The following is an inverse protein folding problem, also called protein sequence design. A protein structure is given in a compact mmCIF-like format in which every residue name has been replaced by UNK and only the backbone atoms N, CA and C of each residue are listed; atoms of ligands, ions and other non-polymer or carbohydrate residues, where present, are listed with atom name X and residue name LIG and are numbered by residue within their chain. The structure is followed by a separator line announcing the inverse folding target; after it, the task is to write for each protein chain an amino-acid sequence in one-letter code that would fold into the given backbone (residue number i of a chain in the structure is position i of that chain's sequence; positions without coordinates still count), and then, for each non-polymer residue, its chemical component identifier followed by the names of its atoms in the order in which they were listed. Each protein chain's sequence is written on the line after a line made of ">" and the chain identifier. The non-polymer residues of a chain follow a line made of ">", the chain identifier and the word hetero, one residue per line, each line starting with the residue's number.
data_IF_081092685858
#
_entry.id   IF_081092685858
#
_cell.length_a   1.000
_cell.length_b   1.000
_cell.length_c   1.000
_cell.angle_alpha   90.00
_cell.angle_beta   90.00
_cell.angle_gamma   90.00
#
_symmetry.space_group_name_H-M   'P 1'
#
loop_
_entity.id
_entity.type
_entity.pdbx_description
1 polymer ?
#
# COMPACT_ATOMS: atom_id res chain seq x y z
N UNK A 1 -50.56 23.89 5.04
CA UNK A 1 -49.26 24.35 5.75
C UNK A 1 -48.73 23.74 6.34
N UNK A 2 -48.09 22.50 5.83
CA UNK A 2 -48.01 21.69 7.36
C UNK A 2 -47.31 20.29 6.89
N UNK A 3 -45.88 20.74 6.15
CA UNK A 3 -45.24 19.67 5.52
C UNK A 3 -43.58 20.15 5.56
N UNK A 4 -43.37 20.65 6.33
CA UNK A 4 -42.13 21.33 6.55
C UNK A 4 -41.73 20.95 8.51
N UNK A 5 -41.94 19.65 8.75
CA UNK A 5 -40.99 18.60 9.50
C UNK A 5 -40.32 17.19 9.14
N UNK A 6 -39.91 17.68 7.51
CA UNK A 6 -39.03 16.54 7.40
C UNK A 6 -37.45 16.63 8.12
N UNK A 7 -37.50 15.47 8.71
CA UNK A 7 -36.46 14.85 9.47
C UNK A 7 -35.13 15.76 9.41
N UNK A 8 -35.17 16.79 10.81
CA UNK A 8 -33.52 16.19 11.25
C UNK A 8 -33.35 14.76 11.66
N UNK A 9 -32.54 14.55 10.54
CA UNK A 9 -31.78 13.52 11.11
C UNK A 9 -30.82 13.89 11.96
N UNK A 10 -30.84 13.58 13.32
CA UNK A 10 -29.42 13.80 13.98
C UNK A 10 -28.58 13.56 13.39
N UNK A 11 -27.46 14.06 13.13
CA UNK A 11 -26.26 14.07 12.78
C UNK A 11 -25.52 13.67 14.08
N UNK A 12 -25.51 11.70 14.17
CA UNK A 12 -24.84 11.11 15.03
C UNK A 12 -23.15 11.92 14.94
N UNK A 13 -22.75 12.77 15.79
CA UNK A 13 -21.44 13.05 15.44
C UNK A 13 -20.34 11.90 16.37
N UNK A 14 -19.28 11.54 15.84
CA UNK A 14 -18.61 10.73 16.14
C UNK A 14 -17.49 10.90 17.80
N UNK A 15 -17.74 10.02 18.55
CA UNK A 15 -17.55 10.48 19.89
C UNK A 15 -15.91 10.57 19.92
N UNK A 16 -15.43 11.55 20.89
CA UNK A 16 -14.11 12.05 20.54
C UNK A 16 -12.87 10.78 20.89
N UNK A 17 -13.36 9.92 21.70
CA UNK A 17 -12.33 8.71 21.86
C UNK A 17 -12.09 8.14 20.34
N UNK A 18 -13.49 7.50 19.59
CA UNK A 18 -13.28 6.97 18.42
C UNK A 18 -12.60 8.39 17.58
N UNK A 19 -13.24 9.35 17.36
CA UNK A 19 -12.57 9.74 16.43
C UNK A 19 -10.51 10.23 16.24
N UNK A 20 -10.47 10.23 17.48
CA UNK A 20 -9.08 10.27 17.92
C UNK A 20 -8.49 8.81 17.14
N UNK A 21 -9.11 7.96 17.32
CA UNK A 21 -8.05 6.60 16.63
C UNK A 21 -8.55 6.39 15.29
N UNK A 22 -9.62 6.76 14.55
CA UNK A 22 -10.11 7.02 13.78
C UNK A 22 -9.31 7.45 13.07
N UNK A 23 -9.09 8.80 12.66
CA UNK A 23 -8.04 9.58 12.62
C UNK A 23 -7.09 8.96 12.07
N UNK A 24 -6.51 8.92 13.35
CA UNK A 24 -4.92 7.93 13.11
C UNK A 24 -4.83 6.75 12.36
N UNK A 25 -6.07 5.73 12.68
CA UNK A 25 -5.80 4.87 11.45
C UNK A 25 -6.06 5.35 10.06
N UNK A 26 -6.91 5.98 9.91
CA UNK A 26 -6.94 6.73 8.30
C UNK A 26 -6.15 7.51 7.74
N UNK A 27 -5.14 8.65 8.51
CA UNK A 27 -3.83 8.42 8.53
C UNK A 27 -2.47 7.71 7.60
N UNK A 28 -2.46 7.01 8.47
CA UNK A 28 -1.92 5.24 8.66
C UNK A 28 -1.81 4.64 7.69
N UNK A 29 -3.64 4.86 6.87
CA UNK A 29 -3.78 3.83 6.17
C UNK A 29 -3.25 4.82 4.66
N UNK A 30 -3.70 6.01 4.64
CA UNK A 30 -3.40 6.55 3.56
C UNK A 30 -1.65 6.80 3.80
N UNK A 31 -1.25 6.89 4.31
CA UNK A 31 0.52 6.61 4.18
C UNK A 31 0.87 5.57 3.47
N UNK A 32 -0.15 4.47 3.84
CA UNK A 32 0.23 2.78 3.42
C UNK A 32 -0.30 2.64 2.08
N UNK A 33 -1.30 3.55 1.73
CA UNK A 33 -2.03 3.58 0.10
C UNK A 33 -0.91 3.99 -0.74
N UNK A 34 -0.50 5.70 -0.35
CA UNK A 34 1.03 5.82 -1.28
C UNK A 34 2.00 5.25 -1.21
N UNK A 35 2.49 4.55 -0.33
CA UNK A 35 3.77 3.28 -0.62
C UNK A 35 3.22 2.30 -1.44
N UNK A 36 1.80 1.89 -1.56
CA UNK A 36 1.48 0.48 -2.37
C UNK A 36 1.37 1.16 -3.99
N UNK A 37 0.88 2.37 -4.27
CA UNK A 37 0.96 3.27 -5.34
C UNK A 37 2.03 3.46 -5.98
N UNK A 38 3.31 3.39 -5.68
CA UNK A 38 4.37 3.52 -5.98
C UNK A 38 4.93 2.15 -6.17
N UNK A 39 4.87 1.46 -5.10
CA UNK A 39 5.15 -0.22 -5.37
C UNK A 39 4.05 -0.74 -7.02
N UNK A 40 3.50 -0.53 -6.76
CA UNK A 40 2.82 -1.11 -7.60
C UNK A 40 2.99 -0.43 -8.83
N UNK A 41 3.08 1.33 -9.36
CA UNK A 41 3.77 1.68 -10.11
C UNK A 41 4.88 1.06 -10.59
N UNK A 42 6.00 1.09 -10.03
CA UNK A 42 7.52 0.62 -10.22
C UNK A 42 7.38 -0.44 -10.62
N UNK A 43 6.98 -1.73 -10.08
CA UNK A 43 6.96 -3.08 -9.71
C UNK A 43 5.95 -4.22 -10.60
N UNK A 44 4.71 -3.37 -10.72
CA UNK A 44 3.86 -4.63 -10.84
C UNK A 44 2.79 -4.16 -11.90
N UNK A 45 3.52 -2.65 -13.20
CA UNK A 45 2.57 -2.05 -13.96
C UNK A 45 3.12 -2.69 -15.04
N UNK A 46 4.01 -3.35 -15.18
CA UNK A 46 4.58 -4.25 -17.14
C UNK A 46 6.24 -4.64 -16.65
N UNK A 47 6.63 -5.91 -17.24
CA UNK A 47 7.63 -6.52 -16.99
C UNK A 47 8.94 -5.42 -17.88
N UNK A 48 8.61 -4.63 -18.64
CA UNK A 48 9.60 -3.79 -19.42
C UNK A 48 9.78 -2.73 -18.24
N UNK A 49 8.91 -2.37 -17.91
CA UNK A 49 9.21 -1.23 -16.66
C UNK A 49 10.68 -1.71 -16.01
N UNK A 50 10.20 -3.13 -15.30
CA UNK A 50 11.19 -3.89 -14.47
C UNK A 50 12.58 -3.74 -15.21
N UNK A 51 12.92 -4.07 -16.71
CA UNK A 51 13.67 -4.18 -17.33
C UNK A 51 14.57 -2.94 -17.20
N UNK A 52 14.06 -1.52 -17.38
CA UNK A 52 14.06 -0.81 -17.42
C UNK A 52 14.69 -0.04 -16.36
N UNK A 53 14.24 -0.41 -15.14
CA UNK A 53 14.86 0.32 -13.89
C UNK A 53 16.18 -0.31 -13.31
N UNK A 54 16.05 -2.08 -13.46
CA UNK A 54 16.87 -2.83 -13.50
C UNK A 54 17.95 -2.12 -14.50
N UNK A 55 17.96 -1.81 -15.85
CA UNK A 55 19.36 -1.08 -16.79
C UNK A 55 19.52 -0.05 -16.61
N UNK A 56 18.92 0.60 -15.66
CA UNK A 56 18.80 2.26 -15.25
C UNK A 56 19.95 1.79 -13.93
N UNK A 57 19.42 1.25 -13.39
CA UNK A 57 20.27 1.27 -11.26
C UNK A 57 20.04 0.52 -10.46
N UNK A 58 20.24 -0.78 -11.45
CA UNK A 58 19.63 -2.64 -10.91
C UNK A 58 19.65 -2.28 -8.70
N UNK A 59 20.74 -2.14 -8.78
CA UNK A 59 20.96 -1.95 -7.32
C UNK A 59 20.54 -1.17 -6.42
N UNK A 60 20.19 -0.04 -6.80
CA UNK A 60 19.12 0.86 -6.26
C UNK A 60 17.87 0.80 -5.84
N UNK A 61 17.20 -0.16 -6.98
CA UNK A 61 15.45 -0.51 -7.21
C UNK A 61 15.49 -1.46 -6.98
N UNK A 62 16.54 -2.32 -6.53
CA UNK A 62 16.59 -3.58 -5.90
C UNK A 62 16.29 -3.43 -4.10
N UNK A 63 16.93 -2.55 -3.47
CA UNK A 63 17.08 -1.85 -2.50
C UNK A 63 15.63 -1.34 -2.47
N UNK A 64 15.19 -0.30 -3.22
CA UNK A 64 13.69 0.16 -3.09
C UNK A 64 12.86 -0.91 -3.13
N UNK A 65 12.66 -1.93 -3.68
CA UNK A 65 11.73 -3.04 -3.69
C UNK A 65 11.66 -3.59 -2.46
N UNK A 66 12.47 -3.66 -1.87
CA UNK A 66 13.03 -4.47 -0.58
C UNK A 66 12.16 -3.68 0.29
N UNK A 67 12.07 -2.15 0.33
CA UNK A 67 12.29 -1.91 1.37
C UNK A 67 10.77 -0.90 1.08
N UNK A 68 9.97 -0.73 0.72
CA UNK A 68 8.83 -0.98 -0.09
C UNK A 68 8.21 -1.65 0.37
N UNK A 69 8.66 -2.99 -0.37
CA UNK A 69 7.79 -4.16 0.02
C UNK A 69 7.95 -4.60 1.64
N UNK A 70 8.98 -4.49 2.36
CA UNK A 70 9.04 -4.99 3.94
C UNK A 70 7.61 -3.73 4.76
N UNK A 71 8.12 -2.44 4.28
CA UNK A 71 7.03 -1.41 4.74
C UNK A 71 5.67 -1.48 4.40
N UNK A 72 5.29 -1.87 3.52
CA UNK A 72 3.76 -2.65 3.09
C UNK A 72 3.17 -3.61 3.86
N UNK A 73 4.00 -4.87 3.73
CA UNK A 73 4.03 -5.92 5.01
C UNK A 73 3.55 -5.23 6.89
N UNK A 74 4.96 -4.31 7.11
CA UNK A 74 4.99 -4.18 8.24
C UNK A 74 3.52 -3.19 8.79
N UNK A 75 3.51 -2.62 7.97
CA UNK A 75 2.15 -1.16 7.44
C UNK A 75 0.44 -2.08 8.31
N UNK A 76 0.61 -2.62 7.34
CA UNK A 76 -0.28 -3.39 7.08
C UNK A 76 -1.06 -4.86 8.34
N UNK A 77 0.07 -5.56 8.33
CA UNK A 77 0.23 -6.17 9.92
C UNK A 77 0.05 -5.54 11.31
N UNK A 78 0.58 -4.26 11.52
CA UNK A 78 0.31 -3.46 12.67
C UNK A 78 -0.94 -2.97 12.53
N UNK A 79 -1.55 -2.40 11.51
CA UNK A 79 -2.98 -1.72 11.19
C UNK A 79 -3.94 -3.19 12.19
N UNK A 80 -3.64 -4.30 11.57
CA UNK A 80 -4.89 -5.91 11.85
C UNK A 80 -4.23 -6.48 13.00
N UNK A 81 -2.99 -6.32 13.74
CA UNK A 81 -2.39 -6.60 15.12
C UNK A 81 -4.01 -7.15 16.26
N UNK A 82 -3.50 -8.23 17.38
CA UNK A 82 -4.41 -7.76 18.00
C UNK A 82 -3.95 -7.54 19.31
N UNK A 83 -2.86 -7.24 19.35
CA UNK A 83 -2.15 -6.64 20.39
C UNK A 83 -3.16 -5.30 20.65
N UNK A 84 -3.50 -5.34 22.91
CA UNK A 84 -4.12 -4.18 22.94
C UNK A 84 -3.47 -2.58 23.12
N UNK A 85 -2.72 -2.41 22.95
CA UNK A 85 -1.79 -1.38 23.05
C UNK A 85 -1.16 -0.53 22.37
N UNK A 86 -1.65 -0.97 20.93
CA UNK A 86 -1.42 -0.48 19.88
C UNK A 86 -2.06 0.12 18.89
N UNK A 87 -1.84 1.02 17.80
CA UNK A 87 -3.09 1.84 16.53
C UNK A 87 -3.20 0.52 15.64
N UNK A 88 -4.60 -0.08 16.41
CA UNK A 88 -5.07 -0.85 15.68
C UNK A 88 -6.60 -1.30 15.16
N UNK A 89 -7.45 -1.59 14.28
CA UNK A 89 -8.72 -1.65 14.37
C UNK A 89 -9.32 -2.76 15.88
N UNK A 90 -8.83 -3.78 16.63
CA UNK A 90 -9.28 -3.90 17.70
C UNK A 90 -8.91 -2.46 18.43
N UNK A 91 -8.40 -1.78 18.42
CA UNK A 91 -8.30 -0.63 19.50
C UNK A 91 -9.42 0.05 19.53
N UNK A 92 -9.63 0.38 18.29
CA UNK A 92 -11.38 1.48 17.24
C UNK A 92 -12.34 0.60 17.71
N UNK A 93 -12.19 -0.70 17.46
CA UNK A 93 -13.58 -1.51 17.69
C UNK A 93 -13.91 -1.50 19.56
N UNK A 94 -12.77 -1.18 20.40
CA UNK A 94 -13.04 -1.06 21.89
C UNK A 94 -13.71 -0.20 21.90
N UNK A 95 -13.28 1.25 21.36
CA UNK A 95 -13.75 2.42 21.38
C UNK A 95 -14.86 2.65 21.10
N UNK A 96 -15.41 1.92 19.99
CA UNK A 96 -16.66 1.97 19.56
C UNK A 96 -17.66 1.21 20.36
N UNK A 97 -17.17 -0.14 20.75
CA UNK A 97 -17.98 -0.84 22.26
C UNK A 97 -18.35 0.07 23.40
N UNK A 98 -17.76 1.19 23.82
CA UNK A 98 -17.58 1.68 24.99
C UNK A 98 -18.39 2.88 24.63
N UNK A 99 -18.73 3.38 23.47
CA UNK A 99 -19.54 4.43 23.03
C UNK A 99 -20.99 3.98 22.73
N UNK A 100 -21.39 2.37 23.09
CA UNK A 100 -22.76 2.22 22.95
C UNK A 100 -22.91 1.81 21.87
N UNK A 101 -22.34 2.05 21.00
CA UNK A 101 -22.44 1.85 19.10
C UNK A 101 -22.28 0.43 18.76
N UNK A 102 -23.53 -0.41 19.44
CA UNK A 102 -23.26 -2.31 19.74
C UNK A 102 -23.19 -2.80 18.47
N UNK A 103 -24.30 -2.08 17.49
CA UNK A 103 -24.59 -2.40 15.97
C UNK A 103 -23.43 -2.29 14.91
N UNK A 104 -22.56 -1.71 15.02
CA UNK A 104 -21.70 -0.84 14.75
C UNK A 104 -20.73 -1.58 14.91
N UNK A 105 -20.12 -1.36 16.28
CA UNK A 105 -18.95 -2.64 16.41
C UNK A 105 -19.16 -4.23 16.09
N UNK A 106 -20.53 -4.67 16.22
CA UNK A 106 -20.58 -6.18 15.62
C UNK A 106 -20.38 -6.36 14.25
N UNK A 107 -20.87 -4.94 13.66
CA UNK A 107 -20.46 -5.22 12.12
C UNK A 107 -19.04 -5.24 11.52
N UNK A 108 -18.51 -4.30 12.47
CA UNK A 108 -16.71 -4.27 12.45
C UNK A 108 -16.01 -5.68 12.76
N UNK A 109 -16.51 -5.91 14.20
CA UNK A 109 -15.45 -7.04 14.54
C UNK A 109 -15.67 -8.57 13.48
N UNK A 110 -17.21 -8.27 12.75
CA UNK A 110 -17.27 -9.54 11.37
C UNK A 110 -16.14 -9.41 10.38
N UNK A 111 -16.15 -8.07 9.95
CA UNK A 111 -14.99 -7.37 8.94
C UNK A 111 -13.99 -7.52 9.28
N UNK A 112 -13.31 -7.68 10.71
CA UNK A 112 -11.82 -7.83 11.33
C UNK A 112 -11.62 -9.48 11.38
N UNK A 113 -12.68 -10.46 11.74
CA UNK A 113 -13.00 -11.45 11.93
C UNK A 113 -12.16 -12.06 10.08
N UNK A 114 -13.04 -11.71 9.25
CA UNK A 114 -12.76 -12.06 7.55
C UNK A 114 -11.56 -11.97 7.58
N UNK A 115 -11.03 -10.23 7.44
CA UNK A 115 -9.20 -10.24 7.51
C UNK A 115 -8.59 -11.32 8.22
N UNK A 116 -8.89 -12.01 9.40
CA UNK A 116 -8.04 -12.42 10.33
C UNK A 116 -8.11 -14.04 9.52
N UNK A 117 -9.46 -14.43 8.98
CA UNK A 117 -9.35 -15.59 8.46
C UNK A 117 -9.09 -15.86 7.19
N UNK A 118 -8.77 -14.95 6.39
CA UNK A 118 -8.57 -14.55 4.92
C UNK A 118 -7.78 -15.33 4.75
N UNK A 119 -7.03 -16.08 3.37
CA UNK A 119 -6.57 -16.97 3.05
C UNK A 119 -4.77 -16.25 2.71
N UNK A 120 -3.83 -16.91 3.31
CA UNK A 120 -2.79 -16.02 3.33
C UNK A 120 -2.23 -14.89 4.68
N UNK A 121 -3.42 -14.38 5.60
CA UNK A 121 -3.29 -14.42 6.64
C UNK A 121 -1.92 -14.60 7.76
N UNK A 122 -1.52 -15.62 7.72
CA UNK A 122 -0.72 -16.05 8.26
C UNK A 122 0.73 -16.38 7.73
N UNK A 123 0.98 -16.14 6.25
CA UNK A 123 1.43 -15.70 5.55
C UNK A 123 2.66 -14.17 6.02
N UNK A 124 1.50 -13.35 5.89
CA UNK A 124 1.55 -11.77 6.14
C UNK A 124 2.59 -11.71 7.76
N UNK A 125 1.41 -12.59 8.64
CA UNK A 125 2.60 -12.30 10.09
C UNK A 125 3.40 -13.00 10.14
N UNK A 126 3.58 -14.50 9.33
CA UNK A 126 4.84 -14.60 9.64
C UNK A 126 6.13 -14.08 8.87
N UNK A 127 5.83 -14.06 7.82
CA UNK A 127 6.96 -12.36 7.06
C UNK A 127 7.54 -11.55 8.13
N UNK A 128 6.57 -10.87 8.75
CA UNK A 128 6.83 -10.26 9.97
C UNK A 128 7.51 -10.54 10.86
N UNK A 129 7.08 -11.64 11.63
CA UNK A 129 7.70 -12.35 12.65
C UNK A 129 9.30 -12.77 12.31
N UNK A 130 9.52 -13.16 10.91
CA UNK A 130 11.04 -14.49 11.21
C UNK A 130 12.38 -12.47 9.75
N UNK A 131 11.17 -12.20 9.55
CA UNK A 131 12.36 -11.24 8.64
C UNK A 131 12.55 -9.41 9.11
N UNK A 132 11.11 -9.15 9.86
CA UNK A 132 11.46 -7.62 10.42
C UNK A 132 11.47 -7.46 11.78
N UNK A 133 10.85 -8.63 12.53
CA UNK A 133 11.25 -8.23 13.90
C UNK A 133 12.25 -8.72 14.80
N UNK A 134 13.09 -9.27 14.21
CA UNK A 134 14.38 -9.54 14.66
C UNK A 134 15.18 -10.78 13.26
N UNK A 135 16.83 -9.84 13.61
CA UNK A 135 17.58 -10.61 12.46
C UNK A 135 18.05 -12.35 13.54
N UNK A 136 16.96 -13.01 13.58
CA UNK A 136 17.07 -14.05 14.61
C UNK A 136 18.20 -14.93 13.63
N UNK A 137 19.20 -15.20 13.86
CA UNK A 137 20.13 -15.80 12.92
C UNK A 137 20.12 -17.18 12.44
N UNK A 138 19.27 -18.22 14.12
CA UNK A 138 18.72 -19.29 12.63
C UNK A 138 17.69 -19.33 11.48
N UNK A 139 16.67 -18.30 11.91
CA UNK A 139 15.54 -17.67 10.89
C UNK A 139 16.22 -17.12 9.37
N UNK A 140 17.32 -16.13 9.91
CA UNK A 140 17.66 -15.53 9.02
C UNK A 140 18.67 -16.62 7.95
N UNK A 141 18.67 -18.10 8.64
CA UNK A 141 20.01 -19.40 8.07
C UNK A 141 18.77 -20.31 7.18
N UNK A 142 17.76 -20.11 7.19
CA UNK A 142 16.50 -20.67 6.89
C UNK A 142 16.01 -19.72 5.83
N UNK A 143 16.27 -20.54 4.20
CA UNK A 143 15.83 -19.69 3.31
C UNK A 143 14.40 -20.71 3.02
N UNK A 144 13.89 -21.40 4.30
CA UNK A 144 12.10 -21.28 3.68
C UNK A 144 11.11 -20.54 3.69
N UNK A 145 11.74 -19.21 4.62
CA UNK A 145 11.10 -18.15 4.68
C UNK A 145 10.69 -17.63 3.82
N UNK A 146 11.84 -17.19 2.29
CA UNK A 146 11.11 -16.87 1.46
C UNK A 146 10.47 -17.73 0.34
N UNK A 147 10.52 -18.91 0.52
CA UNK A 147 9.26 -19.91 -0.18
C UNK A 147 7.86 -19.54 -0.07
N UNK A 148 7.70 -18.73 1.09
CA UNK A 148 6.73 -18.06 1.94
C UNK A 148 6.56 -17.17 2.11
N UNK A 149 7.03 -16.27 1.48
CA UNK A 149 6.88 -14.71 1.43
C UNK A 149 5.61 -14.05 0.85
N UNK A 150 4.48 -13.56 0.96
CA UNK A 150 3.04 -13.54 0.77
C UNK A 150 3.46 -12.83 -0.51
N UNK A 151 2.30 -13.15 -1.34
CA UNK A 151 2.22 -12.22 -2.62
C UNK A 151 1.75 -10.62 -2.32
N UNK A 152 2.11 -10.02 -3.02
CA UNK A 152 1.16 -8.66 -3.45
C UNK A 152 0.07 -8.56 -3.22
N UNK A 153 -0.73 -10.07 -3.75
CA UNK A 153 -2.00 -9.93 -3.64
C UNK A 153 -2.68 -10.31 -2.23
N UNK A 154 -2.04 -10.85 -1.31
CA UNK A 154 -2.31 -10.86 0.33
C UNK A 154 -2.15 -9.61 0.71
N UNK A 155 -1.54 -8.52 0.78
CA UNK A 155 -1.09 -7.67 0.83
C UNK A 155 -2.44 -6.62 0.45
N UNK A 156 -2.68 -6.31 -0.47
CA UNK A 156 -3.66 -5.45 -1.01
C UNK A 156 -5.61 -6.32 -0.40
N UNK A 157 -5.39 -7.50 -0.57
CA UNK A 157 -6.85 -8.10 0.28
C UNK A 157 -6.73 -7.45 1.70
N UNK A 158 -5.72 -7.82 2.28
CA UNK A 158 -5.71 -7.05 3.78
C UNK A 158 -6.12 -6.07 3.94
N UNK A 159 -5.54 -5.63 3.07
CA UNK A 159 -5.19 -3.53 2.91
C UNK A 159 -6.89 -3.13 2.47
N UNK A 160 -7.30 -3.92 1.41
CA UNK A 160 -8.81 -3.86 1.21
C UNK A 160 -9.77 -3.54 2.55
N UNK A 161 -9.56 -4.93 3.14
CA UNK A 161 -10.41 -5.19 4.15
C UNK A 161 -10.38 -3.78 5.74
N UNK A 162 -9.06 -3.55 5.73
CA UNK A 162 -8.79 -2.30 6.56
C UNK A 162 -9.90 -1.27 5.99
N UNK A 163 -9.83 -0.54 4.60
CA UNK A 163 -10.29 0.81 3.72
C UNK A 163 -11.59 0.37 4.35
N UNK A 164 -12.08 -0.92 3.75
CA UNK A 164 -13.89 -1.37 4.90
C UNK A 164 -14.00 -1.21 6.19
N UNK A 165 -13.28 -1.39 6.78
CA UNK A 165 -13.35 -1.31 7.99
C UNK A 165 -13.22 -0.15 8.29
N UNK A 166 -12.63 0.76 8.24
CA UNK A 166 -12.75 2.73 8.32
C UNK A 166 -13.55 3.17 7.64
N UNK A 167 -14.14 2.94 6.14
CA UNK A 167 -15.24 2.99 5.36
C UNK A 167 -16.37 3.39 6.24
N UNK A 168 -17.27 2.42 6.51
CA UNK A 168 -18.16 1.32 7.64
C UNK A 168 -18.24 2.30 9.05
N UNK A 169 -17.08 2.97 9.65
CA UNK A 169 -17.07 3.57 10.62
C UNK A 169 -17.53 5.01 9.83
N UNK A 170 -16.51 5.43 9.13
CA UNK A 170 -17.32 7.04 8.88
C UNK A 170 -18.41 6.91 7.97
N UNK A 171 -18.89 6.35 7.13
CA UNK A 171 -20.53 6.32 6.82
C UNK A 171 -21.13 6.21 7.94
N UNK A 172 -21.06 5.44 8.97
CA UNK A 172 -22.15 5.59 10.10
C UNK A 172 -21.85 6.81 10.77
N UNK A 173 -21.12 7.64 10.92
CA UNK A 173 -21.38 8.85 11.57
C UNK A 173 -21.47 10.03 10.59
N UNK A 174 -21.08 9.83 9.53
CA UNK A 174 -20.87 10.95 8.35
C UNK A 174 -22.09 10.89 7.25
N UNK A 175 -22.52 9.67 7.07
CA UNK A 175 -24.03 9.37 5.81
C UNK A 175 -23.43 9.27 4.99
N UNK A 176 -22.01 9.57 4.12
CA UNK A 176 -21.16 10.27 3.19
C UNK A 176 -19.72 8.80 3.48
N UNK A 177 -19.74 8.89 1.57
CA UNK A 177 -18.07 8.03 1.67
C UNK A 177 -17.39 9.19 2.29
N UNK A 178 -15.84 8.28 2.60
CA UNK A 178 -14.77 8.99 3.02
C UNK A 178 -14.65 10.53 1.98
N UNK A 179 -14.10 11.07 2.19
CA UNK A 179 -13.40 12.09 0.96
C UNK A 179 -12.52 11.58 0.20
N UNK A 180 -12.54 11.81 -1.08
CA UNK A 180 -11.24 11.10 -1.70
C UNK A 180 -9.79 12.04 -1.36
N UNK A 181 -9.29 11.05 -0.71
CA UNK A 181 -7.46 11.32 -0.43
C UNK A 181 -7.05 11.95 -1.84
N UNK A 182 -6.78 13.61 -2.08
CA UNK A 182 -5.78 13.86 -3.36
C UNK A 182 -4.46 13.65 -3.10
N UNK A 183 -3.91 12.53 -3.29
CA UNK A 183 -2.33 12.18 -3.20
C UNK A 183 -1.71 12.98 -4.19
N UNK A 184 -1.77 13.84 -5.47
CA UNK A 184 -1.67 14.51 -5.90
C UNK A 184 -0.31 14.99 -5.31
N UNK A 185 0.85 15.08 -4.72
CA UNK A 185 1.89 15.46 -4.47
C UNK A 185 2.81 15.09 -6.15
N UNK A 186 3.06 16.30 -6.96
CA UNK A 186 3.30 16.38 -8.12
C UNK A 186 5.01 15.53 -7.92
N UNK A 187 5.71 14.33 -8.90
CA UNK A 187 6.37 13.74 -8.44
C UNK A 187 6.26 12.67 -8.48
N UNK A 188 5.60 11.65 -8.50
CA UNK A 188 5.15 10.27 -8.56
C UNK A 188 5.91 9.25 -9.10
N UNK A 189 6.16 8.29 -9.49
CA UNK A 189 6.84 7.38 -9.35
C UNK A 189 6.49 6.52 -11.02
N UNK A 190 5.07 6.89 -11.75
CA UNK A 190 5.44 7.32 -13.06
C UNK A 190 5.79 8.80 -13.71
N UNK A 191 5.96 9.45 -12.89
CA UNK A 191 6.89 10.66 -13.66
C UNK A 191 8.36 10.03 -13.21
N UNK A 192 8.95 9.90 -12.35
CA UNK A 192 10.37 9.42 -12.80
C UNK A 192 10.65 8.39 -13.68
N UNK A 193 9.58 7.18 -14.01
CA UNK A 193 10.02 6.36 -15.28
C UNK A 193 9.45 7.29 -16.52
N UNK A 194 8.71 7.91 -16.41
CA UNK A 194 9.12 9.15 -17.61
C UNK A 194 10.44 9.95 -17.93
N UNK A 195 10.87 10.33 -16.90
CA UNK A 195 12.49 10.98 -16.78
C UNK A 195 13.35 10.36 -17.21
N UNK A 196 13.51 8.54 -16.69
CA UNK A 196 13.95 7.51 -16.60
C UNK A 196 14.30 7.06 -18.52
N UNK A 197 13.17 7.08 -19.00
CA UNK A 197 13.06 6.83 -20.33
C UNK A 197 13.49 8.01 -21.44
N UNK A 198 13.56 8.99 -20.84
CA UNK A 198 14.07 9.79 -21.54
C UNK A 198 15.45 10.13 -21.52
N UNK A 199 16.01 9.73 -20.41
CA UNK A 199 17.53 9.36 -19.59
C UNK A 199 18.11 8.60 -20.27
N UNK A 200 17.44 7.54 -20.39
CA UNK A 200 18.41 6.34 -21.67
C UNK A 200 18.15 6.30 -22.76
N UNK A 201 16.89 7.47 -23.78
CA UNK A 201 17.02 7.60 -24.67
C UNK A 201 17.98 8.84 -25.46
N UNK A 202 18.57 9.62 -24.43
CA UNK A 202 19.35 10.43 -24.19
C UNK A 202 20.58 9.78 -24.48
N UNK A 203 20.77 9.26 -23.91
CA UNK A 203 22.28 8.05 -23.68
C UNK A 203 22.72 6.92 -24.82
N UNK A 204 21.81 6.58 -25.01
CA UNK A 204 21.32 5.57 -26.33
C UNK A 204 22.18 6.58 -27.47
N UNK A 205 21.07 7.88 -28.19
CA UNK A 205 21.52 8.69 -29.19
C UNK A 205 23.05 9.13 -28.68
N UNK A 206 23.46 8.97 -28.04
CA UNK A 206 25.09 9.80 -27.53
C UNK A 206 25.96 8.96 -27.84
N UNK A 207 25.60 7.10 -27.93
CA UNK A 207 26.59 6.12 -28.04
C UNK A 207 26.24 5.65 -29.69
N UNK A 208 24.98 6.07 -30.17
CA UNK A 208 25.08 6.13 -31.54
C UNK A 208 25.68 7.36 -32.10
N UNK A 209 26.21 8.28 -32.02
CA UNK A 209 26.91 9.61 -32.11
C UNK A 209 28.12 9.05 -32.36
N UNK A 210 28.72 8.53 -31.11
CA UNK A 210 30.42 8.36 -30.98
C UNK A 210 30.40 6.79 -31.40
N UNK A 211 30.02 6.01 -31.95
CA UNK A 211 29.95 4.95 -32.91
C UNK A 211 30.20 5.20 -33.90
N UNK A 212 28.90 6.45 -34.91
CA UNK A 212 29.39 6.65 -35.78
C UNK A 212 30.30 7.54 -36.13
N UNK A 213 30.70 8.30 -35.44
CA UNK A 213 32.46 9.19 -35.20
C UNK A 213 32.99 8.10 -35.14
N UNK A 214 33.17 7.11 -34.80
CA UNK A 214 34.11 6.13 -35.24
C UNK A 214 33.99 4.92 -36.57
N UNK A 215 33.12 5.34 -37.07
CA UNK A 215 32.94 4.73 -38.12
C UNK A 215 32.31 3.14 -38.08
N UNK A 216 31.30 2.71 -37.04
CA UNK A 216 31.28 1.24 -36.63
C UNK A 216 29.90 1.16 -37.16
N UNK A 217 29.02 0.34 -37.58
CA UNK A 217 27.85 0.03 -38.00
C UNK A 217 26.95 -0.19 -36.58
N UNK A 218 25.60 0.56 -36.34
CA UNK A 218 25.35 0.23 -35.78
C UNK A 218 23.90 -0.35 -35.53
N UNK A 219 23.41 -1.59 -34.50
CA UNK A 219 22.61 -2.45 -34.43
C UNK A 219 21.23 -2.24 -33.27
N UNK A 220 20.17 -1.13 -33.95
CA UNK A 220 19.59 -0.25 -32.98
C UNK A 220 18.18 -1.29 -32.04
N UNK A 221 18.39 -2.14 -31.56
CA UNK A 221 17.45 -3.19 -31.25
C UNK A 221 16.62 -3.06 -30.04
N UNK A 222 17.11 -2.18 -28.95
CA UNK A 222 17.20 -2.31 -27.27
C UNK A 222 16.33 -1.10 -27.18
N UNK A 223 16.69 -0.23 -27.78
CA UNK A 223 16.12 1.35 -27.52
C UNK A 223 15.07 1.66 -27.77
N UNK A 224 14.46 1.31 -29.40
CA UNK A 224 12.78 0.98 -29.97
C UNK A 224 11.70 -0.01 -28.91
N UNK A 225 12.91 -0.40 -28.44
CA UNK A 225 11.54 -1.60 -27.63
C UNK A 225 11.46 -0.27 -26.08
N UNK A 226 11.97 0.21 -25.35
CA UNK A 226 11.70 0.42 -24.10
C UNK A 226 10.54 1.97 -24.59
N UNK A 227 10.38 2.62 -25.40
CA UNK A 227 9.70 3.54 -26.05
C UNK A 227 8.40 3.38 -26.36
N UNK A 228 7.88 2.11 -26.49
CA UNK A 228 6.76 1.92 -26.70
C UNK A 228 5.86 0.53 -26.01
N UNK A 229 6.84 0.31 -24.36
CA UNK A 229 5.76 0.56 -23.10
C UNK A 229 5.57 1.13 -22.42
#
# INVERSE_FOLDING_TARGET
>A
MERDKALSIAMVEMPPQVHEVYEALRDELERTRLKLSYYTELYSTSSLRHEMLDAAAAGFFLVMQEVLFDELHLSVSKLSDKKKSTLTLQSLLKRIRKSGEMQLAKNLDVEIERMTNEEGADHVETYRNKRLAHYDLQKTLDKSVLQHAPRLDHIRTRFDHIERCLEMVFRHYRQQPPPPVDWRIGGGADQLVKLMKMGLHFEALMQIEDEVERGRAVHDHQIVRWWEA
#
